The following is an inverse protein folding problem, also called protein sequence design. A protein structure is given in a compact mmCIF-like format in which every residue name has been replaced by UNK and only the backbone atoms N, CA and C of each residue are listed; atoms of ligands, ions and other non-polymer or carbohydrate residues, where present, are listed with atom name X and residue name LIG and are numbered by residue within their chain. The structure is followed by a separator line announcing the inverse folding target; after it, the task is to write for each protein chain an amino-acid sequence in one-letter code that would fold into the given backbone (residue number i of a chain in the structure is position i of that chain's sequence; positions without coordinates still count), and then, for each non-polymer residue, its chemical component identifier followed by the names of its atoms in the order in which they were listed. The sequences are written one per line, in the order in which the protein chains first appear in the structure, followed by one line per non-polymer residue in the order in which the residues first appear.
data_IF_746096308560
#
_entry.id   IF_746096308560
#
_cell.length_a   1.000
_cell.length_b   1.000
_cell.length_c   1.000
_cell.angle_alpha   90.00
_cell.angle_beta   90.00
_cell.angle_gamma   90.00
#
_symmetry.space_group_name_H-M   'P 1'
#
loop_
_entity.id
_entity.type
_entity.pdbx_description
1 polymer ?
#
# COMPACT_ATOMS: atom_id res chain seq x y z
N UNK A 1 10.99 2.34 17.46
CA UNK A 1 11.06 3.13 16.40
C UNK A 1 12.22 2.86 15.25
N UNK A 2 12.01 2.39 13.99
CA UNK A 2 13.32 2.69 13.27
C UNK A 2 14.00 3.31 13.50
N UNK A 3 15.61 3.48 13.45
CA UNK A 3 16.65 4.68 13.14
C UNK A 3 17.53 3.73 11.98
N UNK A 4 17.39 4.38 10.93
CA UNK A 4 18.19 3.74 9.86
C UNK A 4 19.37 4.39 10.22
N UNK A 5 20.79 4.19 10.40
CA UNK A 5 22.24 4.78 10.26
C UNK A 5 22.28 5.34 9.18
N UNK A 6 22.59 6.60 8.90
CA UNK A 6 23.02 7.51 7.36
C UNK A 6 23.97 6.76 6.81
N UNK A 7 25.13 5.80 7.06
CA UNK A 7 26.16 5.55 6.60
C UNK A 7 26.20 4.36 5.80
N UNK A 8 26.50 4.61 4.50
CA UNK A 8 26.61 3.49 3.57
C UNK A 8 27.96 3.49 3.55
N UNK A 9 28.52 1.83 3.91
CA UNK A 9 29.99 1.65 3.73
C UNK A 9 29.03 0.37 2.57
N UNK A 10 29.67 0.24 1.26
CA UNK A 10 29.75 -1.21 0.47
C UNK A 10 28.45 -1.15 0.27
N UNK A 11 27.46 -0.69 -0.55
CA UNK A 11 25.97 -0.57 -0.93
C UNK A 11 24.86 -1.20 0.56
N UNK A 12 25.73 -1.02 1.85
CA UNK A 12 24.58 -1.75 3.00
C UNK A 12 23.97 -0.68 3.72
N UNK A 13 22.38 -0.64 4.24
CA UNK A 13 21.86 0.12 4.56
C UNK A 13 21.57 -0.84 6.49
N UNK A 14 21.98 -0.30 7.24
CA UNK A 14 21.98 -1.04 8.65
C UNK A 14 21.03 -0.21 9.27
N UNK A 15 19.71 -0.96 9.55
CA UNK A 15 19.10 -0.55 10.66
C UNK A 15 18.81 -1.49 12.19
N UNK A 16 18.64 0.09 12.78
CA UNK A 16 18.95 -0.15 14.47
C UNK A 16 17.63 -0.87 14.93
N UNK A 17 17.20 -2.05 15.45
CA UNK A 17 16.12 -1.99 15.92
C UNK A 17 16.05 -1.64 18.08
N UNK A 18 15.91 -0.67 17.86
CA UNK A 18 15.87 -0.59 19.11
C UNK A 18 14.35 -1.17 19.68
N UNK A 19 14.53 -2.01 20.84
CA UNK A 19 13.06 -2.34 21.51
C UNK A 19 12.65 -1.53 22.24
N UNK A 20 10.96 -0.58 21.66
CA UNK A 20 10.74 0.29 22.54
C UNK A 20 9.88 -0.04 23.68
N UNK A 21 10.53 -0.31 24.44
CA UNK A 21 9.45 0.36 25.85
C UNK A 21 8.98 1.40 25.92
N UNK A 22 7.67 1.39 25.53
CA UNK A 22 6.93 2.65 25.58
C UNK A 22 7.01 2.67 27.47
N UNK A 23 7.70 3.69 27.90
CA UNK A 23 7.94 3.92 29.47
C UNK A 23 8.30 5.77 29.13
N UNK A 24 7.19 6.26 30.12
CA UNK A 24 7.48 7.57 30.76
C UNK A 24 7.56 9.03 29.63
N UNK A 25 6.49 9.54 29.78
CA UNK A 25 6.10 10.74 29.48
C UNK A 25 4.82 10.91 29.59
N UNK A 26 4.22 10.67 30.86
CA UNK A 26 3.80 11.63 31.81
C UNK A 26 3.76 11.47 33.01
N UNK A 27 5.22 12.23 33.56
CA UNK A 27 5.37 12.86 35.01
C UNK A 27 6.49 14.07 34.58
N UNK A 28 6.38 15.27 35.18
CA UNK A 28 6.52 16.37 34.92
C UNK A 28 5.64 17.26 34.29
N UNK A 29 4.41 17.75 34.50
CA UNK A 29 3.85 19.09 34.34
C UNK A 29 2.99 19.20 36.27
N UNK A 30 3.62 19.46 37.10
CA UNK A 30 3.25 20.07 38.32
C UNK A 30 2.61 21.25 38.22
N UNK A 31 1.07 21.52 37.94
CA UNK A 31 0.49 22.73 38.18
C UNK A 31 -0.50 22.41 39.46
N UNK A 32 0.27 23.90 40.18
CA UNK A 32 -0.42 23.67 41.40
C UNK A 32 -1.65 23.87 41.23
N UNK A 33 -2.81 23.87 42.32
CA UNK A 33 -3.81 24.40 42.29
C UNK A 33 -4.06 25.81 42.82
N UNK A 34 -4.97 26.39 41.93
CA UNK A 34 -5.50 27.83 42.28
C UNK A 34 -7.07 28.22 41.83
N UNK A 35 -7.69 29.25 42.61
CA UNK A 35 -8.90 29.14 42.67
C UNK A 35 -9.98 29.41 41.33
N UNK A 36 -11.06 28.99 41.49
CA UNK A 36 -12.39 29.43 40.90
C UNK A 36 -12.39 31.11 40.49
N UNK A 37 -12.31 31.21 39.20
CA UNK A 37 -13.22 32.81 39.37
C UNK A 37 -13.19 33.08 37.80
N UNK A 38 -14.32 33.48 37.06
CA UNK A 38 -14.57 33.77 36.13
C UNK A 38 -13.99 33.89 34.59
N UNK A 39 -14.96 34.17 33.19
CA UNK A 39 -14.51 34.67 32.11
C UNK A 39 -14.33 33.61 31.18
N UNK A 40 -15.78 33.09 30.84
CA UNK A 40 -15.99 32.67 29.54
C UNK A 40 -16.43 34.21 28.76
N UNK A 41 -16.54 34.67 27.61
CA UNK A 41 -16.32 33.94 26.38
C UNK A 41 -15.92 34.48 25.55
N UNK A 42 -14.77 34.05 24.52
CA UNK A 42 -14.49 34.12 22.97
C UNK A 42 -14.96 32.72 22.31
N UNK A 43 -15.53 32.47 21.97
CA UNK A 43 -15.95 31.51 20.91
C UNK A 43 -16.76 31.73 19.76
N UNK A 44 -17.02 33.01 19.55
CA UNK A 44 -18.32 33.61 18.83
C UNK A 44 -17.76 34.60 17.45
N UNK A 45 -16.47 34.77 17.20
CA UNK A 45 -15.82 35.04 16.21
C UNK A 45 -15.05 34.42 15.15
N UNK A 46 -15.31 32.92 15.17
CA UNK A 46 -14.29 31.75 14.12
C UNK A 46 -15.77 31.14 13.50
N UNK A 47 -16.69 31.46 14.09
CA UNK A 47 -17.88 30.44 13.08
C UNK A 47 -18.35 31.26 12.01
N UNK A 48 -18.25 32.70 11.86
CA UNK A 48 -18.84 33.51 10.79
C UNK A 48 -18.10 33.59 9.78
N UNK A 49 -17.44 32.37 8.78
CA UNK A 49 -17.01 32.72 7.36
C UNK A 49 -16.32 31.48 6.55
N UNK A 50 -17.82 30.48 6.95
CA UNK A 50 -18.15 29.38 6.04
C UNK A 50 -18.93 29.88 5.30
N UNK A 51 -19.27 30.05 3.59
CA UNK A 51 -20.42 30.13 2.71
C UNK A 51 -21.22 28.89 2.69
N UNK A 52 -22.49 28.98 3.23
CA UNK A 52 -23.36 27.53 2.45
C UNK A 52 -23.29 27.46 1.28
N UNK A 53 -23.10 26.22 1.14
CA UNK A 53 -23.29 25.56 -0.68
C UNK A 53 -25.02 25.12 -0.55
N UNK A 54 -25.52 25.23 -1.49
CA UNK A 54 -27.07 25.27 -1.75
C UNK A 54 -27.06 23.72 -2.12
N UNK A 55 -28.18 23.10 -2.03
CA UNK A 55 -28.21 21.45 -2.63
C UNK A 55 -28.60 21.72 -3.82
N UNK A 56 -27.98 21.02 -4.83
CA UNK A 56 -29.16 20.59 -5.82
C UNK A 56 -29.57 19.02 -6.15
N UNK A 57 -31.01 19.24 -7.01
CA UNK A 57 -32.18 18.21 -6.26
C UNK A 57 -31.80 17.07 -6.30
N UNK A 58 -32.94 15.84 -5.67
CA UNK A 58 -32.44 14.08 -6.01
C UNK A 58 -33.55 14.15 -7.52
N UNK A 59 -33.28 13.36 -8.28
CA UNK A 59 -33.68 12.91 -9.56
C UNK A 59 -34.50 11.37 -8.85
N UNK A 60 -35.93 11.02 -8.72
CA UNK A 60 -36.83 10.19 -8.03
C UNK A 60 -36.51 9.02 -9.59
N UNK A 61 -36.64 7.78 -8.74
CA UNK A 61 -36.61 6.65 -10.32
C UNK A 61 -37.61 5.40 -9.21
N UNK A 62 -38.57 5.14 -9.76
CA UNK A 62 -39.66 4.07 -8.89
C UNK A 62 -39.03 2.35 -8.69
N UNK A 63 -39.58 2.00 -7.59
CA UNK A 63 -39.84 0.33 -7.23
C UNK A 63 -39.99 0.11 -8.29
N UNK A 64 -39.11 -0.92 -8.70
CA UNK A 64 -39.31 -2.19 -9.58
C UNK A 64 -38.96 -3.78 -8.97
N UNK A 65 -39.76 -4.26 -9.08
CA UNK A 65 -39.10 -5.57 -7.62
C UNK A 65 -38.55 -6.85 -8.29
N UNK A 66 -37.57 -7.66 -7.57
CA UNK A 66 -36.57 -8.58 -8.18
C UNK A 66 -37.41 -9.65 -8.58
N UNK A 67 -36.88 -10.30 -10.02
CA UNK A 67 -37.14 -11.63 -9.56
C UNK A 67 -35.91 -12.71 -9.70
N UNK A 68 -35.89 -13.52 -8.63
CA UNK A 68 -34.67 -14.48 -8.98
C UNK A 68 -34.52 -15.83 -9.89
N UNK A 69 -33.34 -15.83 -10.12
CA UNK A 69 -32.97 -17.03 -11.11
C UNK A 69 -32.85 -18.41 -10.53
N UNK A 70 -33.52 -19.30 -11.45
CA UNK A 70 -33.37 -20.52 -11.38
C UNK A 70 -32.61 -21.19 -11.72
N UNK A 71 -32.08 -22.40 -11.35
CA UNK A 71 -31.01 -23.35 -12.14
C UNK A 71 -31.58 -24.19 -13.23
N UNK A 72 -31.01 -24.18 -14.42
CA UNK A 72 -31.20 -25.10 -15.61
C UNK A 72 -29.97 -25.05 -16.45
N UNK A 73 -29.36 -26.21 -16.74
CA UNK A 73 -28.52 -26.26 -17.50
C UNK A 73 -28.92 -27.95 -18.75
N UNK A 74 -28.91 -28.20 -19.64
CA UNK A 74 -27.89 -27.77 -20.58
C UNK A 74 -28.76 -27.48 -22.24
N UNK A 75 -27.33 -26.94 -23.12
CA UNK A 75 -27.13 -27.82 -24.37
C UNK A 75 -26.43 -26.38 -25.44
N UNK A 76 -25.33 -26.93 -25.99
CA UNK A 76 -24.60 -25.96 -26.75
C UNK A 76 -24.68 -27.04 -28.41
N UNK A 77 -23.80 -26.72 -29.24
CA UNK A 77 -23.19 -25.02 -29.67
C UNK A 77 -23.41 -24.33 -31.20
N UNK A 78 -22.70 -23.39 -31.67
CA UNK A 78 -22.95 -22.47 -32.73
C UNK A 78 -22.08 -21.70 -32.91
N UNK A 79 -20.85 -21.48 -33.63
CA UNK A 79 -19.90 -20.29 -34.15
C UNK A 79 -19.80 -19.04 -34.16
N UNK A 80 -18.25 -18.93 -34.54
CA UNK A 80 -18.59 -17.29 -34.39
C UNK A 80 -18.29 -16.20 -35.85
N UNK A 81 -18.75 -15.21 -35.55
CA UNK A 81 -18.16 -14.26 -36.34
C UNK A 81 -16.85 -12.74 -36.36
N UNK A 82 -16.24 -12.54 -37.06
CA UNK A 82 -15.05 -12.09 -36.99
C UNK A 82 -15.50 -10.07 -36.49
N UNK A 83 -14.72 -9.02 -36.41
CA UNK A 83 -14.87 -8.47 -35.96
C UNK A 83 -15.12 -6.87 -36.71
N UNK A 84 -16.04 -6.10 -36.46
CA UNK A 84 -16.30 -5.10 -37.47
C UNK A 84 -15.18 -3.91 -36.76
N UNK A 85 -15.00 -2.63 -38.10
CA UNK A 85 -14.06 -1.78 -38.07
C UNK A 85 -14.90 -0.89 -37.35
N UNK A 86 -14.18 -0.06 -36.68
CA UNK A 86 -14.56 1.74 -36.25
C UNK A 86 -14.77 2.60 -37.07
N UNK A 87 -15.74 3.42 -37.29
CA UNK A 87 -15.59 4.39 -38.47
C UNK A 87 -14.94 6.08 -38.11
N UNK A 88 -14.40 6.66 -39.04
CA UNK A 88 -13.56 7.42 -38.43
C UNK A 88 -14.48 8.96 -38.74
N UNK A 89 -14.42 9.86 -38.07
CA UNK A 89 -15.12 11.22 -37.90
C UNK A 89 -14.60 12.19 -39.07
N UNK A 90 -15.22 13.38 -40.10
CA UNK A 90 -14.65 14.10 -40.50
C UNK A 90 -15.69 15.84 -40.26
N UNK A 91 -15.25 16.83 -40.41
CA UNK A 91 -15.64 17.65 -40.59
C UNK A 91 -15.39 19.00 -39.67
N UNK A 92 -14.77 20.30 -39.58
CA UNK A 92 -14.99 21.46 -39.27
C UNK A 92 -15.31 22.71 -39.82
N UNK A 93 -15.96 23.60 -38.96
CA UNK A 93 -15.60 24.94 -39.03
C UNK A 93 -14.97 25.57 -37.81
N UNK A 94 -14.04 26.93 -38.20
CA UNK A 94 -13.69 27.66 -39.25
C UNK A 94 -12.83 28.58 -38.24
N UNK A 95 -11.28 28.92 -39.17
CA UNK A 95 -10.82 29.82 -38.56
C UNK A 95 -10.99 31.97 -38.88
N UNK A 96 -10.36 32.54 -38.16
CA UNK A 96 -9.49 33.43 -38.27
C UNK A 96 -8.34 33.47 -37.31
N UNK A 97 -6.75 34.22 -37.49
CA UNK A 97 -6.37 35.39 -38.55
C UNK A 97 -5.02 34.72 -38.73
N UNK A 98 -4.71 35.04 -39.51
CA UNK A 98 -3.11 35.10 -40.02
C UNK A 98 -2.07 36.01 -39.45
N UNK A 99 -0.79 35.28 -38.63
CA UNK A 99 0.18 36.32 -38.42
C UNK A 99 1.47 35.47 -39.07
N UNK A 100 2.94 35.89 -39.80
CA UNK A 100 3.66 35.37 -40.26
C UNK A 100 4.81 34.74 -39.24
N UNK A 101 5.71 34.09 -39.33
CA UNK A 101 6.30 33.51 -38.31
C UNK A 101 7.58 34.21 -37.63
N UNK A 102 7.85 34.39 -36.44
CA UNK A 102 9.23 35.00 -36.08
C UNK A 102 10.19 33.63 -36.16
N UNK A 103 11.25 33.54 -36.97
CA UNK A 103 12.57 32.67 -37.38
C UNK A 103 12.83 32.66 -35.76
N UNK A 104 12.70 31.52 -34.62
CA UNK A 104 13.43 31.35 -33.87
C UNK A 104 14.31 29.57 -33.83
N UNK A 105 15.47 29.57 -34.34
CA UNK A 105 16.19 28.34 -34.62
C UNK A 105 15.78 27.20 -33.98
N UNK A 106 15.35 26.13 -34.22
CA UNK A 106 15.43 24.76 -33.85
C UNK A 106 17.01 24.80 -32.96
N UNK A 107 17.37 24.25 -31.72
CA UNK A 107 18.32 23.95 -31.16
C UNK A 107 17.98 22.08 -31.92
N UNK A 108 19.15 21.83 -32.76
CA UNK A 108 19.00 20.02 -33.32
C UNK A 108 18.93 19.28 -32.39
N UNK A 109 18.60 18.47 -32.17
CA UNK A 109 17.82 16.99 -31.77
C UNK A 109 19.24 16.24 -32.26
N UNK A 110 20.21 16.72 -32.09
CA UNK A 110 21.66 15.31 -32.31
C UNK A 110 20.67 14.22 -31.84
N UNK A 111 20.54 13.08 -32.15
CA UNK A 111 20.22 11.22 -31.43
C UNK A 111 20.94 11.30 -30.03
N UNK A 112 20.21 11.28 -29.09
CA UNK A 112 21.04 11.17 -27.81
C UNK A 112 21.27 9.65 -28.13
N UNK A 113 22.55 9.53 -28.12
CA UNK A 113 23.51 8.15 -28.65
C UNK A 113 22.76 7.20 -27.61
N UNK A 114 22.03 6.18 -28.12
CA UNK A 114 22.13 4.94 -26.99
C UNK A 114 23.08 4.55 -25.62
N UNK A 115 23.01 5.33 -24.60
CA UNK A 115 24.12 4.51 -24.01
C UNK A 115 24.35 3.26 -23.85
N UNK A 116 25.29 2.83 -23.97
CA UNK A 116 26.06 1.10 -23.74
C UNK A 116 25.12 0.86 -22.26
N UNK A 117 24.59 -0.47 -22.64
CA UNK A 117 23.95 -1.18 -21.19
C UNK A 117 24.74 -0.89 -19.71
N UNK A 118 24.93 -0.03 -18.86
CA UNK A 118 25.94 -0.22 -17.57
C UNK A 118 25.70 -1.42 -17.06
N UNK A 119 26.16 -2.43 -17.37
CA UNK A 119 26.24 -3.70 -16.61
C UNK A 119 26.74 -3.82 -15.13
N UNK A 120 25.99 -2.95 -14.50
CA UNK A 120 26.47 -2.67 -12.86
C UNK A 120 26.80 -4.45 -12.20
N UNK A 121 27.31 -4.29 -11.32
CA UNK A 121 27.59 -5.46 -10.91
C UNK A 121 26.40 -5.91 -9.79
N UNK A 122 26.04 -7.11 -9.91
CA UNK A 122 25.00 -7.53 -8.59
C UNK A 122 25.52 -6.78 -7.12
N UNK A 123 24.01 -6.53 -6.74
CA UNK A 123 24.48 -6.16 -5.45
C UNK A 123 24.92 -7.21 -4.51
N UNK A 124 26.10 -7.05 -3.92
CA UNK A 124 26.40 -8.21 -3.18
C UNK A 124 25.52 -9.18 -2.14
N UNK A 125 25.31 -10.25 -2.05
CA UNK A 125 24.61 -10.91 -1.10
C UNK A 125 25.56 -11.18 0.14
N UNK A 126 25.85 -10.99 1.28
CA UNK A 126 25.90 -11.15 2.26
C UNK A 126 25.87 -12.80 2.54
N UNK A 127 27.18 -12.91 3.20
CA UNK A 127 27.11 -15.14 3.58
C UNK A 127 26.07 -14.86 4.61
N UNK A 128 25.03 -16.15 4.09
CA UNK A 128 23.89 -16.29 5.35
C UNK A 128 22.78 -14.96 5.44
N UNK A 129 23.04 -14.67 4.62
CA UNK A 129 21.53 -13.23 4.25
C UNK A 129 20.65 -13.25 4.52
N UNK A 130 19.64 -12.91 5.79
CA UNK A 130 18.13 -13.22 5.92
C UNK A 130 17.82 -11.63 6.07
N UNK A 131 16.03 -11.09 4.96
CA UNK A 131 15.84 -9.89 5.08
C UNK A 131 15.66 -9.41 6.68
N UNK A 132 15.97 -8.35 6.79
CA UNK A 132 15.71 -7.73 8.33
C UNK A 132 13.88 -8.23 8.76
N UNK A 133 13.47 -8.39 9.94
CA UNK A 133 12.07 -8.78 10.57
C UNK A 133 10.97 -7.46 10.81
N UNK A 134 11.36 -6.84 9.67
CA UNK A 134 10.66 -5.18 9.68
C UNK A 134 9.22 -5.81 9.63
N UNK A 135 8.61 -5.03 10.60
CA UNK A 135 7.06 -5.33 10.71
C UNK A 135 6.33 -3.56 10.00
N UNK A 136 5.36 -4.05 8.72
CA UNK A 136 4.52 -2.85 8.08
C UNK A 136 2.87 -3.47 8.62
N UNK A 137 2.78 -2.01 8.90
CA UNK A 137 1.10 -2.00 9.79
C UNK A 137 0.27 -0.90 8.75
N UNK A 138 -0.52 -2.09 8.15
CA UNK A 138 -1.34 -1.95 6.77
C UNK A 138 -3.14 -1.68 7.43
N UNK A 139 -3.41 -0.15 7.16
CA UNK A 139 -5.10 -0.21 7.36
C UNK A 139 -5.82 -0.80 5.89
N UNK A 140 -6.60 -1.95 6.33
CA UNK A 140 -6.97 -2.79 5.47
C UNK A 140 -9.13 -2.11 5.49
N UNK A 141 -9.47 -1.91 6.50
CA UNK A 141 -10.18 -1.38 6.73
C UNK A 141 -10.32 -0.20 7.72
N UNK A 142 -11.15 0.82 7.28
CA UNK A 142 -11.74 2.29 8.05
C UNK A 142 -12.74 2.67 8.06
N UNK A 143 -13.38 3.32 9.09
CA UNK A 143 -14.68 3.56 8.89
C UNK A 143 -15.81 2.79 8.97
N UNK A 144 -15.39 1.73 9.50
CA UNK A 144 -16.65 0.47 9.34
C UNK A 144 -17.16 0.17 10.71
N UNK A 145 -18.87 -0.37 9.82
CA UNK A 145 -19.92 -0.49 11.58
C UNK A 145 -19.36 -2.02 11.99
N UNK A 146 -18.85 -2.89 11.32
CA UNK A 146 -18.38 -3.64 11.46
C UNK A 146 -17.29 -4.67 10.96
N UNK A 147 -16.88 -6.09 11.27
CA UNK A 147 -16.12 -6.89 9.68
C UNK A 147 -16.21 -8.07 10.64
N UNK A 148 -16.34 -9.41 9.52
CA UNK A 148 -16.12 -10.38 9.84
C UNK A 148 -14.72 -11.05 10.09
N UNK A 149 -14.56 -11.93 11.18
CA UNK A 149 -12.89 -12.12 11.43
C UNK A 149 -13.10 -13.88 11.70
N UNK A 150 -12.21 -14.34 10.83
CA UNK A 150 -11.96 -15.93 11.13
C UNK A 150 -10.73 -16.07 11.13
N UNK A 151 -10.60 -17.85 11.20
CA UNK A 151 -9.04 -17.98 11.44
C UNK A 151 -8.63 -19.75 10.84
N UNK A 152 -7.90 -19.51 10.22
CA UNK A 152 -7.07 -21.21 9.46
C UNK A 152 -6.75 -21.73 10.55
N UNK A 153 -6.67 -21.94 11.67
CA UNK A 153 -6.30 -22.43 13.07
C UNK A 153 -6.49 -21.68 14.59
N UNK A 154 -5.56 -22.40 15.76
CA UNK A 154 -5.45 -21.42 16.36
C UNK A 154 -5.13 -20.47 16.57
N UNK A 155 -6.26 -19.20 17.38
CA UNK A 155 -5.59 -18.03 16.91
C UNK A 155 -5.44 -17.34 19.07
N UNK A 156 -4.57 -16.74 19.05
CA UNK A 156 -4.61 -15.22 20.55
C UNK A 156 -5.47 -14.41 20.30
N UNK A 157 -6.55 -13.91 20.74
CA UNK A 157 -7.23 -12.32 21.04
C UNK A 157 -6.21 -12.40 22.60
N UNK A 158 -5.57 -11.27 21.76
CA UNK A 158 -4.68 -10.59 22.99
C UNK A 158 -4.71 -8.63 23.34
N UNK A 159 -5.34 -8.24 24.28
CA UNK A 159 -5.05 -6.59 24.22
C UNK A 159 -4.11 -6.30 23.88
N UNK A 160 -4.10 -5.05 24.05
CA UNK A 160 -2.95 -3.55 23.58
C UNK A 160 -1.40 -4.12 24.14
N UNK A 161 -1.56 -4.80 25.09
CA UNK A 161 -0.89 -5.26 25.98
C UNK A 161 0.22 -6.55 25.58
N UNK A 162 -0.73 -7.26 24.81
CA UNK A 162 -0.35 -8.27 24.94
C UNK A 162 -0.83 -9.52 25.94
N UNK A 163 -1.50 -9.37 26.65
CA UNK A 163 -2.05 -10.39 27.83
C UNK A 163 -3.59 -11.11 27.07
N UNK A 164 -3.40 -12.26 26.89
CA UNK A 164 -4.24 -13.34 26.19
C UNK A 164 -5.37 -13.02 26.86
N UNK A 165 -6.28 -12.70 26.04
CA UNK A 165 -7.94 -12.45 26.91
C UNK A 165 -8.78 -14.29 26.23
N UNK A 166 -8.26 -14.39 25.33
CA UNK A 166 -9.24 -15.73 24.57
C UNK A 166 -8.32 -16.55 23.74
N UNK A 167 -8.30 -18.11 23.60
CA UNK A 167 -8.19 -18.49 22.10
C UNK A 167 -9.20 -18.86 21.49
N UNK A 168 -9.03 -18.62 20.12
CA UNK A 168 -10.64 -19.01 19.30
C UNK A 168 -10.01 -19.99 18.23
N UNK A 169 -10.35 -21.01 17.69
CA UNK A 169 -10.30 -21.83 17.00
C UNK A 169 -11.32 -22.31 15.65
N UNK A 170 -11.56 -20.95 14.91
CA UNK A 170 -12.90 -20.77 14.33
C UNK A 170 -12.83 -21.03 13.10
N UNK A 171 -12.93 -21.62 11.92
CA UNK A 171 -12.80 -21.64 10.92
C UNK A 171 -13.86 -20.89 10.24
N UNK A 172 -15.26 -20.33 10.77
CA UNK A 172 -16.13 -19.63 11.06
C UNK A 172 -16.14 -17.93 10.98
N UNK A 173 -16.27 -16.90 10.30
CA UNK A 173 -16.64 -15.77 10.38
C UNK A 173 -16.88 -14.95 11.63
N UNK A 174 -16.21 -15.00 12.80
CA UNK A 174 -17.31 -14.08 14.05
C UNK A 174 -17.19 -12.71 13.62
N UNK A 175 -18.64 -12.35 14.06
CA UNK A 175 -18.61 -10.49 13.20
C UNK A 175 -18.34 -9.40 14.77
N UNK A 176 -17.63 -8.86 14.33
CA UNK A 176 -17.24 -8.04 15.25
C UNK A 176 -17.50 -6.87 15.25
N UNK A 177 -18.10 -6.06 16.34
CA UNK A 177 -18.68 -4.82 16.18
C UNK A 177 -17.93 -3.77 17.32
N UNK A 178 -18.15 -2.14 17.06
CA UNK A 178 -18.50 -1.80 18.59
C UNK A 178 -19.22 -1.99 19.39
N UNK A 179 -19.46 -1.68 20.62
CA UNK A 179 -20.34 -1.65 21.80
C UNK A 179 -19.91 -0.38 22.79
N UNK A 180 -20.40 -0.26 23.86
CA UNK A 180 -20.70 1.04 24.40
C UNK A 180 -19.16 0.92 25.10
N UNK A 181 -18.63 -0.67 25.94
CA UNK A 181 -17.25 -0.47 26.25
C UNK A 181 -16.13 -0.87 25.85
N UNK A 182 -16.26 -0.77 24.39
CA UNK A 182 -14.96 -1.45 23.73
C UNK A 182 -15.49 -2.48 22.56
N UNK A 183 -15.30 -3.50 22.46
CA UNK A 183 -15.64 -4.12 20.98
C UNK A 183 -16.54 -5.69 21.79
N UNK A 184 -17.12 -5.64 20.72
CA UNK A 184 -17.84 -7.51 21.02
C UNK A 184 -17.52 -8.21 19.53
N UNK A 185 -17.00 -9.18 19.67
CA UNK A 185 -17.28 -10.76 18.74
C UNK A 185 -17.43 -11.43 19.24
N UNK A 186 -18.56 -11.82 18.08
CA UNK A 186 -19.27 -12.71 18.69
C UNK A 186 -20.10 -12.26 19.69
N UNK A 187 -20.04 -13.58 20.76
CA UNK A 187 -20.78 -13.28 22.09
C UNK A 187 -19.65 -12.83 23.18
N UNK A 188 -18.09 -12.35 22.68
CA UNK A 188 -17.43 -12.35 23.74
C UNK A 188 -16.85 -10.70 23.62
N UNK A 189 -17.00 -10.20 25.16
CA UNK A 189 -17.09 -8.46 25.46
C UNK A 189 -15.44 -8.58 25.47
N UNK A 190 -14.80 -7.35 24.66
CA UNK A 190 -13.72 -7.51 24.90
C UNK A 190 -13.34 -5.70 24.86
N UNK A 191 -11.68 -5.70 24.94
CA UNK A 191 -11.50 -4.07 25.22
C UNK A 191 -11.37 -3.17 23.78
N UNK A 192 -11.20 -1.88 23.65
CA UNK A 192 -11.27 -0.99 22.83
C UNK A 192 -9.99 -1.60 21.88
N UNK A 193 -9.20 -1.86 22.14
CA UNK A 193 -7.96 -2.15 21.61
C UNK A 193 -7.38 -3.99 21.58
N UNK A 194 -7.23 -4.55 20.33
CA UNK A 194 -7.31 -6.15 20.26
C UNK A 194 -6.55 -6.24 19.03
N UNK A 195 -5.51 -7.72 19.43
CA UNK A 195 -5.02 -8.35 18.34
C UNK A 195 -5.41 -10.00 18.26
N UNK A 196 -5.51 -9.99 17.07
CA UNK A 196 -6.32 -10.98 17.09
C UNK A 196 -4.44 -12.00 15.77
N UNK A 197 -4.21 -12.96 16.76
CA UNK A 197 -2.80 -13.52 16.61
C UNK A 197 -2.88 -14.89 16.46
N UNK A 198 -2.78 -15.75 14.63
CA UNK A 198 -2.19 -16.89 14.92
C UNK A 198 -1.35 -17.41 15.52
N UNK A 199 -1.16 -18.66 16.26
CA UNK A 199 -0.16 -19.38 16.62
C UNK A 199 0.96 -20.21 15.76
N UNK A 200 0.16 -20.30 14.85
CA UNK A 200 1.14 -21.14 14.02
C UNK A 200 1.71 -19.86 12.79
N UNK A 201 2.66 -20.63 12.39
CA UNK A 201 3.54 -19.67 11.34
C UNK A 201 3.10 -19.12 10.18
N UNK A 202 1.93 -20.54 9.66
CA UNK A 202 1.55 -20.65 8.63
C UNK A 202 0.00 -19.91 9.15
N UNK A 203 -0.18 -20.21 9.94
CA UNK A 203 -1.60 -19.64 10.89
C UNK A 203 -2.00 -17.79 9.84
N UNK A 204 -3.38 -17.91 9.22
CA UNK A 204 -3.91 -16.86 8.56
C UNK A 204 -4.86 -16.25 9.39
N UNK A 205 -5.76 -14.72 9.22
CA UNK A 205 -6.46 -14.02 9.58
C UNK A 205 -7.15 -13.67 8.60
N UNK A 206 -8.36 -14.08 8.61
CA UNK A 206 -9.63 -13.46 7.76
C UNK A 206 -10.30 -12.45 8.32
N UNK A 207 -10.31 -11.00 6.92
CA UNK A 207 -11.36 -10.17 7.35
C UNK A 207 -12.01 -10.08 6.14
N UNK A 208 -13.13 -10.38 6.31
CA UNK A 208 -14.82 -9.99 5.38
C UNK A 208 -14.62 -10.49 4.23
N UNK A 209 -13.23 -10.42 3.20
CA UNK A 209 -13.59 -11.09 2.07
C UNK A 209 -11.92 -11.57 1.66
N UNK A 210 -10.95 -11.29 2.33
CA UNK A 210 -9.68 -11.81 2.19
C UNK A 210 -8.99 -12.26 3.34
N UNK A 211 -7.82 -13.19 3.36
CA UNK A 211 -6.85 -13.88 4.40
C UNK A 211 -5.52 -12.67 4.40
N UNK A 212 -5.16 -13.09 5.55
CA UNK A 212 -4.08 -12.20 5.84
C UNK A 212 -3.09 -12.79 6.77
N UNK A 213 -1.54 -12.59 6.16
CA UNK A 213 -0.70 -13.27 6.83
C UNK A 213 -0.12 -12.35 8.57
N UNK A 214 0.48 -12.91 9.24
CA UNK A 214 0.45 -11.93 10.10
C UNK A 214 -0.68 -11.77 11.67
N UNK A 215 -0.56 -11.03 12.04
CA UNK A 215 -1.92 -10.57 12.94
C UNK A 215 -2.53 -9.56 12.93
N UNK A 216 -3.82 -9.32 13.11
CA UNK A 216 -4.73 -8.20 12.91
C UNK A 216 -5.08 -7.35 14.04
N UNK A 217 -5.05 -6.02 13.99
CA UNK A 217 -5.57 -5.25 14.99
C UNK A 217 -6.61 -4.56 14.74
N UNK A 218 -7.52 -4.24 15.60
CA UNK A 218 -8.97 -3.97 15.62
C UNK A 218 -9.25 -2.94 16.50
N UNK A 219 -9.39 -1.38 16.00
CA UNK A 219 -9.25 -0.62 17.24
C UNK A 219 -11.41 -0.08 16.90
N UNK A 220 -11.88 0.41 18.34
CA UNK A 220 -12.43 1.06 18.47
C UNK A 220 -12.79 2.39 18.31
N UNK A 221 -13.36 3.36 17.31
CA UNK A 221 -13.06 4.80 16.99
C UNK A 221 -14.60 5.28 17.21
N UNK A 222 -14.91 5.89 18.03
CA UNK A 222 -16.35 6.18 18.19
C UNK A 222 -17.36 4.65 17.97
N UNK A 223 -18.14 5.23 17.30
CA UNK A 223 -19.07 3.81 16.47
C UNK A 223 -18.57 3.34 15.84
N UNK A 224 -17.25 3.53 15.34
CA UNK A 224 -16.88 2.80 14.07
C UNK A 224 -15.28 2.09 14.54
N UNK A 225 -14.90 1.04 13.37
CA UNK A 225 -13.81 0.42 13.20
C UNK A 225 -13.01 0.45 12.89
N UNK A 226 -11.19 0.69 13.14
CA UNK A 226 -10.19 0.52 12.27
C UNK A 226 -9.71 -1.04 12.35
N UNK A 227 -9.68 -1.42 11.13
CA UNK A 227 -8.51 -2.80 11.35
C UNK A 227 -7.16 -2.52 10.28
N UNK A 228 -6.10 -3.18 11.24
CA UNK A 228 -4.19 -2.73 10.68
C UNK A 228 -4.11 -4.31 10.42
N UNK A 229 -3.70 -4.79 9.36
CA UNK A 229 -2.55 -5.70 9.76
C UNK A 229 -1.17 -5.33 9.52
N UNK A 230 -0.92 -5.93 10.78
CA UNK A 230 0.37 -6.13 10.92
C UNK A 230 1.44 -7.26 10.60
N UNK A 231 1.84 -7.07 9.50
CA UNK A 231 3.09 -8.37 8.95
C UNK A 231 3.64 -8.25 8.35
N UNK A 232 5.14 -8.96 8.57
CA UNK A 232 6.45 -8.72 8.21
C UNK A 232 6.37 -8.29 6.45
N UNK A 233 7.30 -7.67 6.38
CA UNK A 233 7.22 -6.21 5.10
C UNK A 233 7.51 -7.82 3.57
N UNK A 234 8.55 -8.49 3.53
CA UNK A 234 8.71 -9.50 2.52
C UNK A 234 7.38 -10.13 2.17
N UNK A 235 6.26 -10.75 2.83
CA UNK A 235 5.39 -11.50 3.10
C UNK A 235 4.16 -10.54 2.58
N UNK A 236 4.28 -9.09 2.99
CA UNK A 236 3.38 -7.87 2.63
C UNK A 236 3.11 -8.19 1.15
N UNK A 237 4.83 -7.66 0.78
CA UNK A 237 5.38 -7.19 -0.82
C UNK A 237 4.53 -8.69 -2.33
N UNK A 238 4.81 -10.12 -0.85
CA UNK A 238 4.51 -10.92 -2.08
C UNK A 238 2.55 -10.77 -2.86
N UNK A 239 2.04 -9.99 -1.94
CA UNK A 239 0.42 -9.70 -1.97
C UNK A 239 0.46 -8.32 -2.95
N UNK A 240 1.37 -7.22 -2.66
CA UNK A 240 1.68 -5.99 -3.74
C UNK A 240 2.27 -6.31 -5.23
N UNK A 241 3.01 -7.14 -5.12
CA UNK A 241 3.73 -7.20 -6.87
C UNK A 241 2.78 -8.06 -7.37
N UNK A 242 1.83 -9.08 -6.72
CA UNK A 242 1.01 -9.58 -8.03
C UNK A 242 -0.83 -8.76 -7.79
N UNK A 243 -0.65 -7.77 -6.32
CA UNK A 243 -1.75 -6.80 -6.93
C UNK A 243 -1.64 -5.43 -8.08
N UNK A 244 -0.06 -5.21 -8.06
CA UNK A 244 0.35 -4.06 -8.72
C UNK A 244 0.50 -4.28 -10.03
N UNK A 245 1.20 -5.76 -10.72
CA UNK A 245 1.81 -5.87 -11.85
C UNK A 245 1.06 -7.47 -11.89
N UNK A 246 0.19 -7.60 -13.27
CA UNK A 246 -0.12 -8.96 -13.89
C UNK A 246 0.98 -10.24 -13.30
N UNK A 247 0.37 -11.38 -12.63
CA UNK A 247 1.53 -12.67 -12.18
C UNK A 247 2.15 -13.12 -13.31
N UNK A 248 1.88 -12.90 -14.63
CA UNK A 248 2.64 -13.60 -15.46
C UNK A 248 3.60 -12.83 -16.28
N UNK A 249 3.64 -11.54 -15.93
CA UNK A 249 4.59 -10.87 -16.07
C UNK A 249 5.92 -11.27 -16.05
N UNK A 250 7.53 -10.28 -17.05
CA UNK A 250 8.22 -10.46 -16.95
C UNK A 250 9.24 -10.80 -15.76
N UNK A 251 9.58 -11.50 -15.03
CA UNK A 251 10.73 -11.89 -13.81
C UNK A 251 11.45 -10.99 -13.88
N UNK A 252 11.78 -9.78 -14.65
CA UNK A 252 12.91 -8.97 -14.21
C UNK A 252 11.79 -7.73 -13.99
N UNK A 253 10.73 -7.22 -14.83
CA UNK A 253 9.70 -6.44 -14.02
C UNK A 253 9.20 -6.93 -12.75
N UNK A 254 8.87 -7.94 -12.52
CA UNK A 254 8.48 -8.27 -11.38
C UNK A 254 9.63 -8.14 -10.11
N UNK A 255 10.81 -8.31 -10.47
CA UNK A 255 11.97 -8.10 -9.44
C UNK A 255 11.57 -6.04 -9.34
N UNK A 256 11.76 -5.38 -10.24
CA UNK A 256 12.11 -4.21 -10.74
C UNK A 256 10.30 -3.45 -9.38
N UNK A 257 9.33 -3.99 -9.86
CA UNK A 257 8.28 -4.25 -8.97
C UNK A 257 8.49 -4.47 -7.82
N UNK A 258 9.01 -5.21 -6.99
CA UNK A 258 9.33 -5.89 -5.86
C UNK A 258 10.07 -4.73 -4.89
N UNK A 259 11.07 -4.26 -5.90
CA UNK A 259 12.47 -3.34 -4.65
C UNK A 259 11.73 -2.09 -4.79
N UNK A 260 10.84 -1.53 -5.76
CA UNK A 260 9.60 -0.43 -5.76
C UNK A 260 9.13 -0.25 -4.54
N UNK A 261 8.53 -1.44 -4.63
CA UNK A 261 7.24 -1.47 -3.75
C UNK A 261 7.90 -1.44 -2.12
N UNK A 262 9.10 -2.44 -2.10
CA UNK A 262 9.61 -2.39 -0.92
C UNK A 262 10.37 -0.81 -0.24
N UNK A 263 11.11 -0.19 -1.08
CA UNK A 263 11.29 1.33 -0.79
C UNK A 263 10.24 2.25 -0.52
N UNK A 264 9.20 2.10 -1.10
CA UNK A 264 7.82 2.90 -0.85
C UNK A 264 7.60 2.71 0.64
N UNK A 265 7.15 1.43 0.77
CA UNK A 265 6.86 0.76 1.99
C UNK A 265 7.48 1.12 3.39
N UNK A 266 9.19 0.76 2.94
CA UNK A 266 9.61 1.59 4.30
C UNK A 266 9.73 3.01 4.56
N UNK A 267 9.54 3.85 3.28
CA UNK A 267 9.37 5.42 3.34
C UNK A 267 8.07 6.10 4.28
N UNK A 268 6.86 4.34 4.43
CA UNK A 268 5.81 4.83 4.89
C UNK A 268 5.89 4.20 6.49
N UNK A 269 6.75 3.17 6.74
CA UNK A 269 7.51 2.96 8.01
C UNK A 269 8.24 3.58 8.59
N UNK A 270 9.00 4.67 7.84
CA UNK A 270 9.77 5.98 8.85
C UNK A 270 8.60 6.99 8.94
N UNK A 271 8.18 7.34 7.77
CA UNK A 271 6.80 8.87 8.12
C UNK A 271 5.46 7.71 7.85
N UNK A 272 4.95 7.28 8.66
CA UNK A 272 3.91 6.81 9.19
C UNK A 272 2.50 7.68 8.83
N UNK A 273 1.78 7.32 8.30
CA UNK A 273 -0.02 8.19 7.63
C UNK A 273 -0.21 8.74 9.39
N UNK A 274 -0.06 7.73 10.36
CA UNK A 274 -0.78 8.12 11.88
C UNK A 274 -0.25 7.23 13.09
N UNK A 275 -0.27 7.08 13.76
CA UNK A 275 0.16 5.86 15.06
C UNK A 275 -0.08 4.80 14.96
N UNK A 276 -1.04 4.75 14.52
CA UNK A 276 -2.24 3.33 14.10
C UNK A 276 -1.81 2.56 13.17
N UNK A 277 -1.36 3.21 11.80
CA UNK A 277 -0.62 2.73 11.12
C UNK A 277 0.31 3.16 9.77
N UNK A 278 1.34 2.36 8.99
CA UNK A 278 2.00 2.87 8.13
C UNK A 278 1.20 3.93 7.22
N UNK A 279 0.67 2.82 6.48
CA UNK A 279 -0.29 3.22 4.99
C UNK A 279 -1.25 2.43 4.63
N UNK A 280 -2.40 2.59 4.04
CA UNK A 280 -3.45 2.55 3.66
C UNK A 280 -3.35 1.18 2.48
N UNK A 281 -4.63 0.36 2.06
CA UNK A 281 -4.40 -0.61 1.02
C UNK A 281 -4.82 -0.21 -0.50
N UNK A 282 -4.94 0.99 -0.48
CA UNK A 282 -6.43 1.31 -2.14
C UNK A 282 -4.84 2.09 -2.84
N UNK A 283 -5.46 2.25 -3.86
CA UNK A 283 -4.72 2.72 -5.07
C UNK A 283 -3.80 4.27 -5.15
N UNK A 284 -4.43 5.01 -3.91
CA UNK A 284 -3.70 6.20 -3.48
C UNK A 284 -1.87 5.43 -2.89
N UNK A 285 -2.10 4.13 -2.07
CA UNK A 285 -1.05 4.05 -1.57
C UNK A 285 -0.81 3.18 -2.25
N UNK A 286 -0.44 1.47 -1.63
CA UNK A 286 0.21 0.25 -2.65
C UNK A 286 -1.25 -0.36 -2.26
N UNK A 287 -1.86 -1.48 -3.22
CA UNK A 287 -2.93 -2.13 -3.66
C UNK A 287 -2.38 -3.36 -2.90
N UNK A 288 -2.88 -3.18 -1.61
CA UNK A 288 -2.93 -4.45 -0.86
C UNK A 288 -4.20 -5.74 -0.44
N UNK A 289 -4.25 -6.77 -0.87
CA UNK A 289 -4.94 -7.52 -1.01
C UNK A 289 -5.02 -8.98 -0.13
N UNK A 290 -4.26 -8.99 0.82
CA UNK A 290 -3.61 -10.30 1.39
C UNK A 290 -3.36 -11.68 0.65
N UNK A 291 -3.50 -12.91 1.01
CA UNK A 291 -2.83 -13.73 0.17
C UNK A 291 -3.52 -13.63 -1.80
N UNK A 292 -4.97 -13.77 -1.72
CA UNK A 292 -5.47 -13.66 -2.61
C UNK A 292 -4.93 -12.67 -4.28
N UNK A 293 -3.27 -12.07 -3.69
CA UNK A 293 -2.82 -11.39 -4.96
C UNK A 293 -1.60 -11.95 -4.53
N UNK A 294 -1.25 -13.34 -3.98
CA UNK A 294 0.23 -13.87 -4.30
C UNK A 294 0.25 -15.15 -4.74
N UNK A 295 1.21 -14.83 -6.15
CA UNK A 295 1.61 -15.90 -7.02
C UNK A 295 3.08 -16.48 -6.48
N UNK A 296 3.31 -17.62 -7.23
CA UNK A 296 4.65 -18.02 -7.32
C UNK A 296 5.41 -17.48 -7.76
N UNK A 297 5.09 -16.48 -9.22
CA UNK A 297 6.16 -15.70 -9.34
C UNK A 297 6.26 -14.49 -8.93
N UNK A 298 5.27 -14.22 -8.03
CA UNK A 298 5.59 -13.25 -6.84
C UNK A 298 6.54 -13.33 -5.55
N UNK A 299 6.51 -14.20 -5.31
CA UNK A 299 7.20 -14.65 -4.26
C UNK A 299 8.64 -15.47 -5.05
N UNK A 300 9.13 -15.50 -6.16
CA UNK A 300 10.16 -15.67 -6.70
C UNK A 300 10.76 -14.52 -6.78
N UNK A 301 10.03 -13.46 -7.67
CA UNK A 301 10.22 -11.87 -7.64
C UNK A 301 11.29 -11.33 -6.26
N UNK A 302 10.06 -11.10 -4.89
CA UNK A 302 10.22 -10.82 -3.79
C UNK A 302 11.30 -11.23 -3.18
N UNK A 303 11.73 -12.76 -3.27
CA UNK A 303 12.59 -13.87 -2.68
C UNK A 303 13.80 -13.62 -3.71
N UNK A 304 14.18 -13.12 -4.69
CA UNK A 304 15.67 -12.83 -4.76
C UNK A 304 15.78 -11.36 -5.24
N UNK A 305 14.77 -10.24 -4.73
CA UNK A 305 15.25 -9.28 -4.34
C UNK A 305 15.00 -9.21 -2.83
N UNK A 306 15.17 -9.82 -1.76
CA UNK A 306 14.85 -9.61 -0.59
C UNK A 306 15.84 -8.54 -0.15
N UNK A 307 15.47 -7.61 0.54
CA UNK A 307 15.90 -6.60 1.10
C UNK A 307 16.86 -5.56 0.39
N UNK A 308 16.33 -5.86 -0.93
CA UNK A 308 16.71 -4.75 -2.05
C UNK A 308 16.36 -3.63 -1.84
N UNK A 309 16.66 -2.77 -1.84
CA UNK A 309 15.88 -0.71 -2.39
C UNK A 309 16.22 0.32 -2.98
N UNK A 310 15.61 0.92 -3.44
CA UNK A 310 16.31 2.32 -4.19
C UNK A 310 16.52 3.28 -2.89
N UNK A 311 17.89 3.85 -2.94
CA UNK A 311 18.77 4.62 -2.35
C UNK A 311 19.55 5.39 -3.35
N UNK A 312 19.49 6.48 -2.37
CA UNK A 312 20.30 8.08 -3.04
C UNK A 312 20.83 8.69 -1.55
N UNK A 313 21.91 8.78 -1.69
CA UNK A 313 22.78 9.72 -0.58
C UNK A 313 22.86 8.81 0.70
N UNK A 314 22.73 7.84 0.75
CA UNK A 314 22.24 7.24 2.25
C UNK A 314 21.11 6.99 2.58
N UNK A 315 19.89 7.96 2.00
CA UNK A 315 18.56 7.44 2.62
C UNK A 315 17.77 6.44 1.39
N UNK A 316 16.44 5.90 2.14
CA UNK A 316 15.49 5.21 0.92
C UNK A 316 15.51 6.18 -0.08
N UNK A 317 14.81 5.88 -1.46
CA UNK A 317 13.71 6.47 -2.29
C UNK A 317 12.37 6.33 -1.95
N UNK A 318 11.82 7.49 -1.91
CA UNK A 318 10.00 6.72 -2.26
C UNK A 318 9.84 6.78 -3.71
N UNK A 319 9.91 5.57 -4.15
CA UNK A 319 10.20 5.20 -5.80
C UNK A 319 8.45 4.98 -6.08
N UNK A 320 7.67 6.29 -6.51
CA UNK A 320 6.27 6.30 -7.07
C UNK A 320 6.34 5.46 -8.29
N UNK A 321 5.47 4.49 -8.58
CA UNK A 321 4.95 3.86 -9.74
C UNK A 321 3.15 4.26 -10.04
N UNK A 322 3.06 4.06 -11.55
CA UNK A 322 1.83 3.91 -12.00
C UNK A 322 1.97 3.09 -12.93
N UNK A 323 0.88 2.37 -13.41
CA UNK A 323 -0.24 1.50 -14.20
C UNK A 323 0.63 1.93 -15.83
N UNK A 324 0.25 3.29 -16.03
CA UNK A 324 0.97 3.34 -17.41
C UNK A 324 2.05 4.73 -17.41
N UNK A 325 2.65 5.32 -18.81
CA UNK A 325 3.63 6.30 -18.67
C UNK A 325 2.62 7.66 -18.64
N UNK A 326 1.33 7.86 -19.20
CA UNK A 326 0.53 8.77 -18.61
C UNK A 326 -0.05 8.83 -17.04
N UNK A 327 0.05 8.17 -16.52
CA UNK A 327 -0.64 8.16 -15.47
C UNK A 327 0.96 8.54 -14.17
N UNK A 328 2.10 8.20 -14.58
CA UNK A 328 3.41 8.35 -13.96
C UNK A 328 3.25 9.79 -14.58
N UNK A 329 3.00 10.42 -15.96
CA UNK A 329 3.10 11.84 -16.03
C UNK A 329 2.30 12.91 -15.58
N UNK A 330 0.65 12.63 -15.18
CA UNK A 330 -0.24 12.71 -14.60
C UNK A 330 -0.13 13.46 -13.20
N UNK A 331 -0.15 11.96 -12.19
CA UNK A 331 0.07 11.82 -10.95
C UNK A 331 1.05 12.23 -10.20
N UNK A 332 2.47 12.04 -10.51
CA UNK A 332 3.54 12.34 -10.01
C UNK A 332 4.92 13.70 -10.77
N UNK A 333 4.14 14.17 -11.98
CA UNK A 333 4.95 14.95 -13.02
C UNK A 333 5.92 14.01 -13.53
N UNK A 334 5.90 12.82 -14.41
CA UNK A 334 6.79 12.25 -14.71
C UNK A 334 7.47 11.41 -13.91
N UNK A 335 7.55 11.95 -12.77
CA UNK A 335 8.92 10.78 -11.68
C UNK A 335 8.21 9.44 -10.97
N UNK A 336 8.59 8.37 -11.81
CA UNK A 336 8.67 6.96 -11.18
C UNK A 336 8.30 6.17 -12.36
N UNK A 337 7.94 4.75 -12.07
CA UNK A 337 7.86 3.44 -12.71
C UNK A 337 6.61 3.50 -13.31
N UNK A 338 7.04 3.11 -14.73
CA UNK A 338 5.58 2.94 -15.22
C UNK A 338 5.43 1.21 -15.54
N UNK A 339 4.34 0.25 -14.86
CA UNK A 339 4.56 -0.75 -14.96
C UNK A 339 4.28 -1.30 -16.12
N UNK A 340 3.58 -0.61 -17.46
CA UNK A 340 3.82 -1.04 -18.32
C UNK A 340 4.50 -0.96 -19.13
N UNK A 341 5.29 0.30 -18.85
CA UNK A 341 6.65 0.32 -19.52
C UNK A 341 7.84 -0.68 -18.97
N UNK A 342 7.84 -1.11 -18.05
CA UNK A 342 8.48 -1.86 -17.18
C UNK A 342 8.80 -2.96 -17.36
N UNK A 343 7.20 -3.77 -18.18
CA UNK A 343 7.22 -5.15 -18.68
C UNK A 343 7.59 -4.99 -19.99
N UNK A 344 7.82 -3.84 -21.04
CA UNK A 344 7.79 -3.75 -22.05
C UNK A 344 9.86 -3.76 -22.44
N UNK A 345 10.26 -3.32 -21.36
CA UNK A 345 11.71 -3.21 -20.83
C UNK A 345 12.34 -4.93 -20.92
N UNK A 346 11.49 -5.47 -19.93
CA UNK A 346 12.09 -6.58 -19.91
C UNK A 346 11.75 -7.62 -20.96
N UNK A 347 10.77 -6.94 -21.62
CA UNK A 347 10.28 -8.26 -22.82
C UNK A 347 11.62 -8.15 -24.06
N UNK A 348 12.33 -6.43 -23.78
CA UNK A 348 13.46 -6.33 -24.81
C UNK A 348 15.12 -6.67 -23.98
N UNK A 349 14.19 -8.11 -23.17
CA UNK A 349 15.77 -8.40 -22.12
C UNK A 349 16.63 -7.32 -21.37
N UNK A 350 15.87 -6.10 -21.02
CA UNK A 350 16.45 -5.63 -20.21
C UNK A 350 16.21 -6.10 -18.46
N UNK A 351 17.37 -6.29 -17.83
CA UNK A 351 17.41 -6.27 -16.20
C UNK A 351 16.49 -5.77 -15.58
N UNK A 352 16.07 -6.15 -14.00
CA UNK A 352 15.50 -5.28 -13.27
C UNK A 352 16.37 -4.27 -12.81
N UNK A 353 17.47 -4.07 -12.13
CA UNK A 353 18.44 -2.89 -12.31
C UNK A 353 18.09 -1.69 -13.73
N UNK A 354 18.44 -2.28 -15.21
CA UNK A 354 18.50 -1.94 -16.08
C UNK A 354 17.10 -1.10 -16.27
N UNK A 355 15.98 -1.34 -15.83
CA UNK A 355 14.59 -1.06 -15.75
C UNK A 355 14.55 -0.12 -14.84
N UNK A 356 14.79 -0.08 -13.14
CA UNK A 356 15.28 0.59 -12.13
C UNK A 356 15.82 2.08 -12.50
N UNK A 357 16.72 1.47 -13.29
CA UNK A 357 17.87 2.87 -13.56
C UNK A 357 17.48 3.66 -14.81
N UNK A 358 16.64 3.27 -15.77
CA UNK A 358 15.45 4.29 -16.62
C UNK A 358 14.87 4.97 -16.16
N UNK A 359 13.83 4.09 -14.63
CA UNK A 359 13.08 5.30 -13.95
C UNK A 359 13.15 6.11 -12.70
N UNK A 360 14.12 5.47 -12.45
CA UNK A 360 14.87 6.19 -11.41
C UNK A 360 16.58 7.04 -11.23
N UNK A 361 16.65 7.90 -12.53
CA UNK A 361 17.84 8.03 -12.66
C UNK A 361 18.80 8.80 -11.48
N UNK A 362 19.87 8.59 -11.41
CA UNK A 362 21.43 8.58 -10.01
C UNK A 362 20.86 7.88 -9.20
N UNK A 363 19.84 6.77 -9.06
CA UNK A 363 19.57 6.22 -8.08
C UNK A 363 20.35 4.95 -7.98
N UNK A 364 20.81 4.45 -6.68
CA UNK A 364 21.54 2.87 -6.50
C UNK A 364 20.84 2.22 -5.82
N UNK A 365 20.89 0.90 -5.98
CA UNK A 365 20.59 -0.26 -5.36
C UNK A 365 21.29 0.00 -4.17
N UNK A 366 20.83 -0.73 -2.92
CA UNK A 366 21.04 -1.04 -1.35
C UNK A 366 20.57 -1.98 -0.69
N UNK A 367 21.34 -2.85 0.25
CA UNK A 367 20.38 -3.82 0.44
C UNK A 367 20.59 -3.22 2.53
N UNK A 368 19.02 -3.82 2.78
CA UNK A 368 18.97 -3.90 4.65
C UNK A 368 19.29 -4.98 4.61
N UNK A 369 20.09 -4.46 5.82
CA UNK A 369 20.79 -5.46 6.96
C UNK A 369 20.33 -5.30 8.21
N UNK A 370 20.25 -5.82 9.44
CA UNK A 370 20.21 -6.22 10.70
C UNK A 370 21.93 -5.23 11.45
N UNK A 371 21.46 -4.24 11.71
CA UNK A 371 23.05 -3.95 12.54
C UNK A 371 22.82 -4.65 13.86
N UNK A 372 23.48 -5.76 14.22
CA UNK A 372 24.26 -6.29 15.48
C UNK A 372 24.65 -5.04 16.40
#
# INVERSE_FOLDING_TARGET
MIKLDKKIKDGVIKMKFTASAYFSLLRHCAVPLLSIATFTPILLTYLAKQKPETPQPQANLETAAFPSPIIASPIAPLTAPSPKLFPSPQSSPSAPKKLAPSVQTSPSTSPVVAAKPVTRQPLAVPANYRPPAVEIRVAIKRDVASVLIGVNGPAVITDRQGHGLKTIATNEGLPVIVSANGLKMGDLSLPEVIFVQPTSADGLVYVDDSWYRGKVLLVAQGDRLLVVNHVNLESYLYSVVGSEMHSTAPMQALKAQAIAARSYALVHIIRPANPWFHLGNSQRWQVYKGIRSEYQSTHQAVNATAGQILSYKGGVVESLYAATDEIVAWAHGGRGMSQTGAYKLAEKGLDYQQILSNYYPGVGLARLVVQN
#
